data_IF_647122016944
#
_entry.id   IF_647122016944
#
_cell.length_a   1.000
_cell.length_b   1.000
_cell.length_c   1.000
_cell.angle_alpha   90.00
_cell.angle_beta   90.00
_cell.angle_gamma   90.00
#
_symmetry.space_group_name_H-M   'P 1'
#
loop_
_entity.id
_entity.type
_entity.pdbx_description
1 polymer ?
#
# COMPACT_ATOMS: atom_id res chain seq x y z
N UNK A 1 -12.89 -12.22 5.23
CA UNK A 1 -14.12 -12.63 5.24
C UNK A 1 -14.59 -14.19 6.17
N UNK A 2 -13.63 -15.21 5.91
CA UNK A 2 -13.30 -16.42 6.61
C UNK A 2 -14.14 -15.91 7.89
N UNK A 3 -13.11 -15.41 8.86
CA UNK A 3 -14.16 -15.38 10.24
C UNK A 3 -15.47 -14.52 10.43
N UNK A 4 -15.76 -13.69 9.38
CA UNK A 4 -17.12 -13.19 9.63
C UNK A 4 -18.03 -14.31 8.97
N UNK A 5 -17.41 -15.14 8.37
CA UNK A 5 -18.54 -16.05 7.86
C UNK A 5 -18.19 -17.40 8.89
N UNK A 6 -17.69 -17.59 10.01
CA UNK A 6 -17.54 -18.15 10.89
C UNK A 6 -18.24 -17.53 12.09
N UNK A 7 -18.65 -16.21 12.56
CA UNK A 7 -19.47 -15.61 13.81
C UNK A 7 -20.44 -15.49 13.13
N UNK A 8 -20.76 -15.16 11.99
CA UNK A 8 -22.02 -14.52 11.40
C UNK A 8 -23.03 -15.56 10.96
N UNK A 9 -22.28 -16.56 10.43
CA UNK A 9 -23.43 -18.05 9.68
C UNK A 9 -22.81 -19.46 10.25
N UNK A 10 -22.10 -19.68 11.44
CA UNK A 10 -21.88 -20.29 11.83
C UNK A 10 -20.48 -21.48 10.91
N UNK A 11 -20.31 -20.70 9.88
CA UNK A 11 -19.58 -21.58 8.54
C UNK A 11 -18.29 -21.94 9.52
N UNK A 12 -18.13 -23.57 8.77
CA UNK A 12 -17.05 -24.42 8.68
C UNK A 12 -15.99 -23.99 8.30
N UNK A 13 -14.84 -23.60 8.77
CA UNK A 13 -13.81 -22.99 8.00
C UNK A 13 -12.25 -23.78 7.84
N UNK A 14 -12.67 -24.97 8.89
CA UNK A 14 -10.98 -25.33 8.94
C UNK A 14 -10.96 -26.42 7.60
N UNK A 15 -9.56 -26.22 6.81
CA UNK A 15 -8.94 -26.68 5.83
C UNK A 15 -10.06 -26.79 4.82
N UNK A 16 -11.15 -25.69 4.59
CA UNK A 16 -12.00 -25.15 3.22
C UNK A 16 -10.87 -24.94 2.30
N UNK A 17 -11.24 -24.92 1.24
CA UNK A 17 -10.70 -24.10 -0.11
C UNK A 17 -11.34 -23.17 -0.39
N UNK A 18 -10.71 -22.78 -1.73
CA UNK A 18 -11.62 -20.96 -1.78
C UNK A 18 -13.11 -21.24 -2.82
N UNK A 19 -13.25 -22.48 -3.13
CA UNK A 19 -14.21 -23.01 -4.02
C UNK A 19 -15.60 -23.13 -2.68
N UNK A 20 -15.35 -23.41 -1.62
CA UNK A 20 -16.44 -23.37 -0.58
C UNK A 20 -16.62 -22.28 0.06
N UNK A 21 -15.73 -21.44 0.12
CA UNK A 21 -15.73 -20.07 0.42
C UNK A 21 -16.73 -18.88 -0.74
N UNK A 22 -16.67 -19.51 -1.87
CA UNK A 22 -17.30 -18.89 -3.51
C UNK A 22 -18.74 -19.28 -2.68
N UNK A 23 -19.09 -20.55 -2.60
CA UNK A 23 -20.43 -21.09 -2.29
C UNK A 23 -20.83 -20.76 -1.60
N UNK A 24 -20.38 -20.53 0.14
CA UNK A 24 -20.96 -19.81 1.20
C UNK A 24 -21.67 -18.55 0.58
N UNK A 25 -20.91 -17.87 -0.07
CA UNK A 25 -21.27 -16.55 -0.52
C UNK A 25 -22.95 -16.33 -1.67
N UNK A 26 -23.09 -17.95 -2.50
CA UNK A 26 -23.58 -17.71 -3.35
C UNK A 26 -25.68 -18.52 -2.83
N UNK A 27 -25.04 -19.03 -1.73
CA UNK A 27 -26.68 -19.60 -1.16
C UNK A 27 -26.59 -18.67 0.18
N UNK A 28 -28.39 -18.68 0.82
CA UNK A 28 -28.59 -18.63 1.73
C UNK A 28 -27.57 -19.71 3.37
N UNK A 29 -27.92 -21.27 2.73
CA UNK A 29 -27.54 -22.06 4.07
C UNK A 29 -27.00 -23.06 2.78
N UNK A 30 -26.01 -24.23 3.86
CA UNK A 30 -25.79 -25.31 2.93
C UNK A 30 -26.83 -26.56 2.37
N UNK A 31 -28.09 -26.25 3.05
CA UNK A 31 -29.22 -27.21 2.20
C UNK A 31 -30.01 -26.26 0.64
N UNK A 32 -29.88 -24.95 0.73
CA UNK A 32 -30.13 -24.25 -0.26
C UNK A 32 -29.05 -24.45 -1.67
N UNK A 33 -27.79 -24.70 -1.21
CA UNK A 33 -26.67 -25.50 -2.04
C UNK A 33 -27.18 -26.37 -2.51
N UNK A 34 -27.29 -27.33 -1.41
CA UNK A 34 -27.29 -29.02 -2.13
C UNK A 34 -28.93 -29.25 -2.60
N UNK A 35 -29.68 -28.67 -2.53
CA UNK A 35 -31.08 -28.62 -2.93
C UNK A 35 -31.05 -28.38 -4.26
N UNK A 36 -30.27 -27.04 -4.90
CA UNK A 36 -29.77 -26.28 -6.22
C UNK A 36 -28.79 -27.50 -6.78
N UNK A 37 -27.92 -28.10 -6.23
CA UNK A 37 -27.39 -29.49 -7.15
C UNK A 37 -28.08 -30.66 -7.37
N UNK A 38 -29.02 -31.15 -6.06
CA UNK A 38 -29.86 -32.10 -6.38
C UNK A 38 -30.83 -32.19 -7.27
N UNK A 39 -31.42 -30.84 -7.91
CA UNK A 39 -32.37 -30.10 -8.88
C UNK A 39 -31.12 -30.63 -10.27
N UNK A 40 -30.23 -30.26 -10.52
CA UNK A 40 -29.67 -30.30 -11.32
C UNK A 40 -28.83 -31.97 -11.92
N UNK A 41 -29.18 -32.83 -10.46
CA UNK A 41 -28.45 -34.23 -10.81
C UNK A 41 -27.25 -34.38 -10.67
N UNK A 42 -26.48 -33.11 -9.90
CA UNK A 42 -25.34 -33.17 -9.41
C UNK A 42 -24.68 -33.32 -8.21
N UNK A 43 -25.04 -34.96 -7.57
CA UNK A 43 -25.17 -35.34 -6.53
C UNK A 43 -23.96 -35.24 -5.79
N UNK A 44 -22.42 -35.55 -6.18
CA UNK A 44 -21.36 -35.57 -6.33
C UNK A 44 -20.62 -34.64 -6.12
N UNK A 45 -21.41 -33.71 -6.64
CA UNK A 45 -20.85 -32.07 -5.47
C UNK A 45 -21.44 -31.53 -4.71
N UNK A 46 -22.59 -32.03 -4.03
CA UNK A 46 -23.16 -31.79 -2.78
C UNK A 46 -22.29 -31.90 -1.64
N UNK A 47 -22.69 -31.03 -0.64
CA UNK A 47 -21.67 -31.22 0.87
C UNK A 47 -22.17 -31.75 1.55
N UNK A 48 -21.70 -32.65 2.87
CA UNK A 48 -22.06 -33.15 3.91
C UNK A 48 -22.54 -31.88 4.82
N UNK A 49 -23.31 -31.61 5.31
CA UNK A 49 -24.09 -30.53 5.91
C UNK A 49 -23.74 -30.51 7.15
N UNK A 50 -22.69 -31.20 8.11
CA UNK A 50 -22.14 -31.14 8.98
C UNK A 50 -20.65 -30.74 8.78
N UNK A 51 -19.70 -31.08 7.91
CA UNK A 51 -18.34 -30.96 7.87
C UNK A 51 -18.62 -29.60 7.25
N UNK A 52 -19.59 -28.78 5.87
CA UNK A 52 -19.60 -28.11 5.50
C UNK A 52 -20.53 -27.05 5.68
N UNK A 53 -21.19 -26.94 6.91
CA UNK A 53 -21.99 -26.53 7.58
C UNK A 53 -22.05 -24.61 7.30
N UNK A 54 -22.91 -24.01 6.69
CA UNK A 54 -23.12 -22.50 7.28
C UNK A 54 -24.84 -22.28 6.88
N UNK A 55 -25.13 -21.23 7.61
CA UNK A 55 -26.53 -20.80 7.68
C UNK A 55 -26.45 -19.12 7.95
N UNK A 56 -26.92 -18.43 6.87
CA UNK A 56 -27.12 -16.74 6.83
C UNK A 56 -28.74 -16.31 7.66
N UNK A 57 -28.66 -15.69 8.56
CA UNK A 57 -29.70 -15.03 8.70
C UNK A 57 -30.50 -14.36 8.16
N UNK A 58 -29.90 -13.63 7.37
CA UNK A 58 -30.59 -13.01 6.35
C UNK A 58 -29.73 -12.37 4.60
N UNK A 59 -30.04 -12.04 3.84
CA UNK A 59 -29.51 -12.10 2.91
C UNK A 59 -28.41 -10.59 2.63
N UNK A 60 -28.39 -9.87 3.28
CA UNK A 60 -27.71 -8.48 3.71
C UNK A 60 -26.49 -9.57 4.27
N UNK A 61 -26.40 -10.18 5.43
CA UNK A 61 -25.17 -10.90 5.87
C UNK A 61 -24.22 -11.13 5.19
N UNK A 62 -25.52 -12.18 4.53
CA UNK A 62 -24.80 -13.08 3.28
C UNK A 62 -23.93 -12.21 1.75
N UNK A 63 -25.04 -10.89 1.79
CA UNK A 63 -23.95 -9.95 0.64
C UNK A 63 -23.36 -8.94 1.20
N UNK A 64 -22.74 -8.84 2.11
CA UNK A 64 -21.39 -8.54 3.11
C UNK A 64 -20.72 -9.45 3.26
N UNK A 65 -20.91 -10.43 3.20
CA UNK A 65 -19.92 -11.89 3.53
C UNK A 65 -19.00 -11.63 1.82
N UNK A 66 -20.19 -11.65 0.87
CA UNK A 66 -19.97 -11.90 -0.53
C UNK A 66 -18.95 -10.46 -1.27
N UNK A 67 -19.31 -9.60 -0.95
CA UNK A 67 -18.39 -7.99 -1.06
C UNK A 67 -17.26 -8.77 -0.44
N UNK A 68 -16.67 -9.15 1.05
CA UNK A 68 -16.13 -8.90 1.80
C UNK A 68 -14.87 -10.17 0.73
N UNK A 69 -15.53 -11.23 0.18
CA UNK A 69 -14.87 -12.57 0.07
C UNK A 69 -14.21 -11.51 -1.73
N UNK A 70 -15.05 -11.78 -2.63
CA UNK A 70 -14.34 -10.76 -3.53
C UNK A 70 -13.81 -10.02 -3.58
N UNK A 71 -13.72 -9.14 -2.60
CA UNK A 71 -13.06 -7.83 -2.25
C UNK A 71 -11.50 -8.40 -2.22
N UNK A 72 -10.97 -9.10 -1.14
CA UNK A 72 -9.98 -10.08 -0.80
C UNK A 72 -9.49 -10.73 -2.41
N UNK A 73 -10.20 -11.54 -2.88
CA UNK A 73 -9.95 -12.00 -4.23
C UNK A 73 -9.23 -11.03 -5.54
N UNK A 74 -10.24 -10.18 -5.38
CA UNK A 74 -9.50 -9.54 -6.35
C UNK A 74 -7.81 -8.40 -5.80
N UNK A 75 -7.93 -8.69 -4.43
CA UNK A 75 -6.68 -7.99 -3.81
C UNK A 75 -5.48 -8.71 -3.90
N UNK A 76 -6.20 -10.00 -3.98
CA UNK A 76 -5.13 -11.77 -4.21
C UNK A 76 -4.87 -11.48 -5.34
N UNK A 77 -5.33 -11.60 -6.20
CA UNK A 77 -4.72 -11.51 -7.61
C UNK A 77 -4.54 -10.29 -8.37
N UNK A 78 -4.65 -9.14 -7.99
CA UNK A 78 -3.95 -7.79 -7.88
C UNK A 78 -2.70 -7.40 -7.49
N UNK A 79 -2.46 -8.15 -6.24
CA UNK A 79 -1.43 -8.19 -5.83
C UNK A 79 0.17 -7.91 -5.88
N UNK A 80 0.31 -8.75 -6.86
CA UNK A 80 2.11 -8.83 -7.52
C UNK A 80 1.98 -7.37 -8.57
N UNK A 81 1.21 -7.05 -9.03
CA UNK A 81 1.12 -5.07 -9.69
C UNK A 81 1.35 -4.05 -8.53
N UNK A 82 0.47 -4.47 -7.58
CA UNK A 82 0.60 -3.44 -6.33
C UNK A 82 2.33 -3.36 -5.63
N UNK A 83 2.82 -4.59 -5.64
CA UNK A 83 3.93 -4.94 -5.29
C UNK A 83 4.97 -3.90 -5.81
N UNK A 84 4.62 -4.94 -7.42
CA UNK A 84 5.65 -3.79 -8.27
C UNK A 84 5.66 -2.41 -8.62
N UNK A 85 4.56 -1.91 -8.07
CA UNK A 85 4.33 -0.32 -8.05
C UNK A 85 4.87 0.21 -7.19
N UNK A 86 5.00 -0.06 -5.71
CA UNK A 86 5.22 0.15 -4.60
C UNK A 86 7.14 -0.07 -4.99
N UNK A 87 7.71 -1.21 -5.39
CA UNK A 87 9.18 -0.99 -5.75
C UNK A 87 9.40 0.06 -6.77
N UNK A 88 8.66 0.45 -7.71
CA UNK A 88 9.36 1.23 -8.95
C UNK A 88 9.16 2.56 -8.39
N UNK A 89 7.86 2.58 -7.23
CA UNK A 89 7.63 4.02 -6.53
C UNK A 89 9.17 4.44 -5.44
N UNK A 90 9.77 3.28 -4.79
CA UNK A 90 10.90 3.34 -4.25
C UNK A 90 12.26 3.45 -4.90
N UNK A 91 12.37 3.26 -6.05
CA UNK A 91 13.54 3.66 -6.79
C UNK A 91 13.38 4.79 -7.61
N UNK A 92 12.28 5.31 -8.13
CA UNK A 92 12.20 6.91 -7.94
C UNK A 92 12.42 7.51 -7.15
N UNK A 93 11.94 7.59 -5.29
CA UNK A 93 12.02 8.33 -5.08
C UNK A 93 13.85 8.48 -4.43
N UNK A 94 14.27 6.81 -4.65
CA UNK A 94 15.21 7.08 -4.33
C UNK A 94 16.54 8.06 -5.31
N UNK A 95 16.22 7.72 -6.14
CA UNK A 95 17.03 8.54 -7.44
C UNK A 95 16.66 10.12 -6.97
N UNK A 96 15.30 10.46 -6.92
CA UNK A 96 15.38 11.76 -6.60
C UNK A 96 15.81 12.38 -5.29
N UNK A 97 15.75 11.59 -4.12
CA UNK A 97 16.60 12.20 -3.09
C UNK A 97 18.41 12.17 -3.32
N UNK A 98 18.70 11.14 -3.74
CA UNK A 98 19.97 10.85 -4.39
C UNK A 98 20.46 12.41 -4.86
N UNK A 99 19.97 12.90 -5.78
CA UNK A 99 19.84 14.07 -6.68
C UNK A 99 19.90 15.15 -5.50
N UNK A 100 18.58 15.07 -5.17
CA UNK A 100 18.34 16.42 -4.24
C UNK A 100 19.69 16.60 -3.16
N UNK A 101 20.06 15.91 -2.53
CA UNK A 101 21.30 15.75 -1.90
C UNK A 101 22.35 16.34 -2.43
N UNK A 102 22.97 15.40 -3.52
CA UNK A 102 23.98 16.18 -4.49
C UNK A 102 24.13 17.39 -4.84
N UNK A 103 22.37 17.86 -5.62
CA UNK A 103 22.15 19.48 -5.56
C UNK A 103 22.39 20.55 -4.25
N UNK A 104 21.87 20.05 -3.28
CA UNK A 104 22.34 20.56 -2.01
C UNK A 104 23.81 20.73 -1.57
N UNK A 105 24.28 19.70 -1.60
CA UNK A 105 26.23 19.53 -1.37
C UNK A 105 26.31 20.54 -2.29
N UNK A 106 25.70 20.40 -3.09
CA UNK A 106 26.87 21.15 -4.43
C UNK A 106 26.50 23.49 -4.46
N UNK A 107 25.23 23.44 -3.87
CA UNK A 107 25.15 24.43 -3.54
C UNK A 107 25.77 25.21 -2.61
N UNK A 108 25.97 24.28 -1.50
CA UNK A 108 26.50 24.06 0.22
C UNK A 108 28.33 24.78 -0.67
N UNK A 109 28.65 24.03 -1.64
CA UNK A 109 30.04 24.18 -1.99
C UNK A 109 30.49 25.37 -2.56
N UNK A 110 29.11 25.43 -3.44
CA UNK A 110 28.89 27.09 -4.14
C UNK A 110 28.88 28.07 -2.93
N UNK A 111 28.28 28.28 -2.15
CA UNK A 111 27.98 29.25 -1.53
C UNK A 111 28.98 29.34 -0.34
N UNK A 112 29.98 29.04 -0.14
CA UNK A 112 31.61 29.81 0.36
C UNK A 112 31.79 31.18 -0.31
N UNK A 113 31.33 31.89 -0.12
CA UNK A 113 31.49 33.38 -0.39
C UNK A 113 32.64 33.76 -0.04
N UNK A 114 33.48 34.44 -0.28
CA UNK A 114 34.66 34.44 -0.83
C UNK A 114 34.35 36.54 -1.06
N UNK A 115 34.37 37.23 -0.43
CA UNK A 115 34.24 38.67 -0.06
C UNK A 115 35.47 39.21 0.03
N UNK A 116 36.33 40.12 -1.10
CA UNK A 116 37.18 40.67 -1.25
C UNK A 116 36.73 42.34 -1.65
N UNK A 117 37.32 42.98 -0.50
CA UNK A 117 37.15 44.53 -1.13
C UNK A 117 38.75 45.38 -0.81
N UNK A 118 39.04 46.23 -1.69
CA UNK A 118 40.14 47.31 -1.34
C UNK A 118 39.47 48.61 -1.32
N UNK A 119 39.90 49.58 -0.82
CA UNK A 119 40.35 50.84 -0.05
C UNK A 119 41.14 51.26 -0.49
N UNK A 120 41.23 52.78 -0.63
CA UNK A 120 42.90 54.01 -0.76
C UNK A 120 42.11 54.80 0.27
N UNK A 121 42.62 54.85 1.37
CA UNK A 121 42.18 55.87 2.12
C UNK A 121 43.15 56.94 2.12
N UNK A 122 42.55 58.12 2.24
CA UNK A 122 43.32 59.35 1.89
C UNK A 122 43.16 60.46 2.67
N UNK A 123 43.92 60.48 4.25
CA UNK A 123 43.74 61.50 5.51
C UNK A 123 44.40 62.52 4.99
N UNK A 124 44.08 63.74 5.31
CA UNK A 124 45.11 64.68 4.55
C UNK A 124 46.42 65.28 5.61
N UNK A 125 46.42 64.24 6.72
CA UNK A 125 47.74 64.30 7.60
C UNK A 125 48.68 62.76 7.35
N UNK A 126 48.11 62.03 6.61
CA UNK A 126 48.61 60.84 6.23
C UNK A 126 48.83 60.48 5.00
N UNK A 127 50.47 59.39 4.25
CA UNK A 127 50.35 59.37 3.37
C UNK A 127 49.39 58.15 3.24
N UNK A 128 49.00 57.96 1.89
CA UNK A 128 48.09 57.25 1.02
C UNK A 128 48.07 55.67 1.06
N UNK A 129 47.28 55.20 1.93
CA UNK A 129 47.46 53.56 2.36
C UNK A 129 46.16 52.88 1.64
N UNK A 130 46.58 51.96 1.51
CA UNK A 130 45.81 50.29 0.36
C UNK A 130 45.35 50.01 1.44
N UNK A 131 44.16 49.42 1.70
CA UNK A 131 43.16 48.17 2.84
C UNK A 131 42.72 47.38 1.87
N UNK A 132 43.03 46.15 2.05
CA UNK A 132 42.75 45.35 1.23
C UNK A 132 42.26 44.11 2.39
N UNK A 133 40.51 43.88 2.39
CA UNK A 133 39.93 43.19 3.69
C UNK A 133 39.11 41.77 2.95
N UNK A 134 39.93 40.86 3.34
CA UNK A 134 39.31 39.32 2.63
C UNK A 134 38.65 38.89 3.84
N UNK A 135 36.99 38.67 3.71
CA UNK A 135 36.39 37.92 4.99
C UNK A 135 35.46 36.36 3.85
N UNK A 136 35.28 35.23 4.55
CA UNK A 136 34.80 33.87 4.19
C UNK A 136 33.87 33.89 5.17
N UNK A 137 32.72 33.25 5.24
CA UNK A 137 31.57 32.59 5.59
C UNK A 137 31.22 31.12 5.62
N UNK A 138 31.55 30.67 6.09
CA UNK A 138 31.14 29.59 6.18
C UNK A 138 29.98 29.06 7.05
#
# INVERSE_FOLDING_TARGET
YKSYAASVAGANVDGKDADYYATVGQYMDVKDYNNAKALNRDFAEMYNEDTYYWQWDNNESRKNYRNMWVTSEQAFNGLRFIVGAMMLNRIASAINAARLVSSYNKRQLESTDWSFSFGVDQKPTLPASLTVNFSTGF
#
